data_IF_748579484987
#
_entry.id   IF_748579484987
#
_cell.length_a   1.000
_cell.length_b   1.000
_cell.length_c   1.000
_cell.angle_alpha   90.00
_cell.angle_beta   90.00
_cell.angle_gamma   90.00
#
_symmetry.space_group_name_H-M   'P 1'
#
loop_
_entity.id
_entity.type
_entity.pdbx_description
1 polymer ?
#
# COMPACT_ATOMS: atom_id res chain seq x y z
N UNK A 1 4.55 11.01 17.80
CA UNK A 1 5.25 9.50 17.40
C UNK A 1 5.82 9.42 15.93
N UNK A 2 7.08 9.45 15.52
CA UNK A 2 7.41 9.35 14.22
C UNK A 2 7.45 7.88 13.63
N UNK A 3 6.71 8.35 12.12
CA UNK A 3 6.22 7.08 11.63
C UNK A 3 6.35 7.59 10.47
N UNK A 4 7.56 7.33 9.23
CA UNK A 4 7.52 7.60 8.10
C UNK A 4 6.31 7.51 7.19
N UNK A 5 4.92 6.74 7.11
CA UNK A 5 4.15 6.27 6.52
C UNK A 5 3.12 7.46 6.76
N UNK A 6 3.45 8.17 8.31
CA UNK A 6 2.01 8.89 8.95
C UNK A 6 2.84 10.33 8.28
N UNK A 7 4.09 10.48 8.24
CA UNK A 7 4.35 11.95 7.67
C UNK A 7 4.13 12.13 6.27
N UNK A 8 4.50 11.05 5.73
CA UNK A 8 4.01 11.30 4.01
C UNK A 8 2.32 11.30 4.10
N UNK A 9 1.45 10.62 4.73
CA UNK A 9 0.07 10.86 4.74
C UNK A 9 -0.40 12.05 4.89
N UNK A 10 0.45 12.82 6.21
CA UNK A 10 -0.09 13.88 6.89
C UNK A 10 0.77 14.93 5.91
N UNK A 11 1.66 15.32 5.23
CA UNK A 11 2.30 16.06 4.39
C UNK A 11 3.62 16.46 4.79
N UNK A 12 3.96 16.28 5.88
CA UNK A 12 5.03 16.37 6.58
C UNK A 12 6.43 16.09 5.47
N UNK A 13 6.48 15.01 5.17
CA UNK A 13 7.69 14.54 4.11
C UNK A 13 6.98 14.62 2.68
N UNK A 14 7.82 15.34 1.80
CA UNK A 14 7.26 15.19 0.43
C UNK A 14 7.70 14.15 0.09
N UNK A 15 6.23 13.21 -0.36
CA UNK A 15 6.33 12.19 -1.40
C UNK A 15 5.38 12.81 -2.17
N UNK A 16 5.64 12.30 -3.58
CA UNK A 16 4.42 12.88 -4.39
C UNK A 16 3.50 11.82 -4.42
N UNK A 17 2.23 11.75 -3.73
CA UNK A 17 1.02 11.29 -3.84
C UNK A 17 0.59 11.05 -5.51
N UNK A 18 0.27 9.88 -5.73
CA UNK A 18 -0.04 9.61 -7.03
C UNK A 18 -1.99 9.38 -6.89
N UNK A 19 -2.31 9.29 -5.26
CA UNK A 19 -3.65 9.30 -5.56
C UNK A 19 -3.63 9.68 -3.56
N UNK A 20 -4.56 10.01 -3.36
CA UNK A 20 -5.38 10.62 -1.84
C UNK A 20 -6.34 10.93 -2.04
N UNK A 21 -6.94 10.81 -0.84
CA UNK A 21 -8.44 11.07 -0.39
C UNK A 21 -8.42 11.12 1.36
N UNK A 22 -10.16 11.25 1.68
CA UNK A 22 -9.67 11.28 2.98
C UNK A 22 -9.44 10.24 4.19
N UNK A 23 -9.14 8.83 3.50
CA UNK A 23 -8.86 7.69 4.28
C UNK A 23 -7.58 7.34 4.10
N UNK A 24 -7.38 7.68 3.12
CA UNK A 24 -5.49 6.95 2.48
C UNK A 24 -5.37 8.24 1.76
N UNK A 25 -3.62 7.55 1.12
CA UNK A 25 -3.13 7.71 0.39
C UNK A 25 -2.24 6.77 -0.38
N UNK A 26 -1.41 6.84 -1.65
CA UNK A 26 -0.44 5.57 -2.48
C UNK A 26 0.48 7.31 -3.30
N UNK A 27 1.59 6.46 -3.11
CA UNK A 27 2.71 7.39 -4.10
C UNK A 27 3.78 5.58 -4.20
N UNK A 28 4.90 6.10 -5.24
CA UNK A 28 5.40 4.96 -5.69
C UNK A 28 6.50 4.56 -4.98
N UNK A 29 6.67 2.82 -4.69
CA UNK A 29 7.59 2.83 -4.00
C UNK A 29 9.20 3.48 -4.46
N UNK A 30 10.20 4.04 -3.65
CA UNK A 30 11.77 4.21 -4.13
C UNK A 30 12.37 3.12 -4.22
N UNK A 31 12.31 2.03 -4.20
CA UNK A 31 12.88 1.04 -4.45
C UNK A 31 11.95 -0.25 -4.95
N UNK A 32 11.52 -0.07 -6.34
CA UNK A 32 10.53 -0.54 -7.00
C UNK A 32 11.17 -1.67 -7.23
N UNK A 33 9.93 -3.06 -6.97
CA UNK A 33 10.42 -4.76 -7.24
C UNK A 33 9.79 -5.13 -8.95
N UNK A 34 9.00 -3.86 -9.38
CA UNK A 34 8.22 -4.15 -11.02
C UNK A 34 8.49 -2.89 -11.66
N UNK A 35 7.73 -2.69 -12.96
CA UNK A 35 8.10 -1.37 -13.74
C UNK A 35 7.05 -0.63 -12.72
N UNK A 36 5.53 -1.23 -12.28
CA UNK A 36 4.80 -0.67 -11.58
C UNK A 36 4.77 -0.96 -10.15
N UNK A 37 5.13 -0.26 -9.32
CA UNK A 37 5.25 -0.50 -8.42
C UNK A 37 4.65 0.34 -7.24
N UNK A 38 3.45 0.01 -6.64
CA UNK A 38 3.14 1.83 -5.59
C UNK A 38 2.52 0.87 -4.19
N UNK A 39 2.19 1.83 -2.96
CA UNK A 39 1.94 1.75 -1.94
C UNK A 39 0.65 2.20 -1.67
N UNK A 40 -0.37 2.03 -0.93
CA UNK A 40 -1.66 2.31 -0.37
C UNK A 40 -1.63 2.24 1.10
N UNK A 41 -1.42 3.62 1.62
CA UNK A 41 -1.34 3.43 2.99
C UNK A 41 -2.57 4.58 3.79
N UNK A 42 -2.99 3.92 4.94
CA UNK A 42 -4.05 4.82 5.34
C UNK A 42 -3.59 5.98 5.98
N UNK A 43 -4.37 7.00 6.22
CA UNK A 43 -3.58 8.02 7.41
C UNK A 43 -3.78 8.00 8.47
N UNK A 44 -4.92 6.81 9.23
CA UNK A 44 -4.94 6.56 10.40
C UNK A 44 -3.64 5.38 10.72
N UNK A 45 -3.03 5.41 12.11
CA UNK A 45 -1.76 4.86 11.87
C UNK A 45 -2.59 3.24 12.78
N UNK A 46 -2.33 2.29 11.76
CA UNK A 46 -2.55 0.79 12.02
C UNK A 46 -0.96 0.48 11.65
N UNK A 47 -0.80 -0.66 13.03
CA UNK A 47 1.11 -0.70 12.81
C UNK A 47 1.05 -2.16 12.41
N UNK A 48 -0.26 -2.83 11.75
CA UNK A 48 0.13 -3.93 10.87
C UNK A 48 -1.37 -4.75 10.96
N UNK A 49 -1.37 -5.79 9.31
CA UNK A 49 -2.71 -6.23 9.54
C UNK A 49 -3.14 -7.15 10.46
N UNK A 50 -2.58 -7.23 11.74
CA UNK A 50 -2.49 -8.46 12.86
C UNK A 50 -3.02 -7.40 13.97
N UNK A 51 -2.60 -6.16 13.79
CA UNK A 51 -3.15 -5.15 14.53
C UNK A 51 -4.33 -4.54 14.20
N UNK A 52 -5.26 -4.51 13.15
CA UNK A 52 -6.57 -4.36 12.29
C UNK A 52 -7.88 -4.92 13.37
N UNK A 53 -8.45 -4.56 13.60
CA UNK A 53 -9.61 -5.06 13.98
C UNK A 53 -10.83 -4.95 13.05
N UNK A 54 -12.43 -5.17 13.65
CA UNK A 54 -13.29 -5.13 12.99
C UNK A 54 -13.81 -3.31 12.58
N UNK A 55 -13.14 -2.42 13.99
CA UNK A 55 -13.61 -1.10 13.24
C UNK A 55 -12.84 -0.38 11.85
N UNK A 56 -12.00 -1.77 11.04
CA UNK A 56 -11.31 -1.33 10.27
C UNK A 56 -11.36 -2.01 9.19
N UNK A 57 -12.38 -2.49 9.32
CA UNK A 57 -13.15 -3.45 7.89
C UNK A 57 -13.70 -2.57 6.49
N UNK A 58 -13.69 -1.18 7.23
CA UNK A 58 -14.36 -0.65 6.09
C UNK A 58 -13.32 0.37 5.56
N UNK A 59 -12.25 0.70 6.16
CA UNK A 59 -10.89 0.98 5.95
C UNK A 59 -10.80 0.52 4.98
N UNK A 60 -10.20 -0.65 5.38
CA UNK A 60 -9.33 -2.08 4.38
C UNK A 60 -10.25 -2.31 3.19
N UNK A 61 -11.36 -2.46 3.43
CA UNK A 61 -12.01 -2.55 2.25
C UNK A 61 -12.12 -1.49 0.71
N UNK A 62 -11.64 -0.04 1.61
CA UNK A 62 -11.76 0.99 1.00
C UNK A 62 -10.07 1.10 0.05
N UNK A 63 -9.24 0.87 0.92
CA UNK A 63 -8.30 0.59 0.91
C UNK A 63 -7.89 -0.39 -0.82
N UNK A 64 -8.12 -1.97 -0.32
CA UNK A 64 -8.26 -2.77 -1.10
C UNK A 64 -8.85 -1.51 -2.73
N UNK A 65 -9.82 -1.56 -2.87
CA UNK A 65 -10.59 -0.59 -3.95
C UNK A 65 -10.02 0.52 -4.34
N UNK A 66 -9.54 1.48 -3.82
CA UNK A 66 -8.18 2.33 -3.82
C UNK A 66 -7.18 1.68 -5.02
N UNK A 67 -6.75 0.86 -4.17
CA UNK A 67 -5.97 -0.45 -5.11
C UNK A 67 -5.85 -0.24 -6.63
N UNK A 68 -7.54 -0.90 -6.13
CA UNK A 68 -7.64 -1.52 -7.86
C UNK A 68 -8.07 -0.24 -8.78
N UNK A 69 -8.62 0.75 -8.47
CA UNK A 69 -8.95 1.98 -9.33
C UNK A 69 -7.48 2.48 -9.79
N UNK A 70 -6.29 2.58 -8.92
CA UNK A 70 -4.76 3.01 -9.30
C UNK A 70 -4.91 2.69 -10.14
N UNK A 71 -4.78 0.93 -10.04
CA UNK A 71 -4.12 -0.23 -11.15
C UNK A 71 -4.64 0.10 -12.26
N UNK A 72 -6.29 0.40 -12.73
CA UNK A 72 -6.45 0.41 -13.47
C UNK A 72 -6.27 2.01 -14.43
N UNK A 73 -5.99 3.05 -13.59
CA UNK A 73 -5.37 4.14 -14.31
C UNK A 73 -4.14 4.14 -14.61
N UNK A 74 -3.31 3.34 -13.63
CA UNK A 74 -1.87 2.73 -14.28
C UNK A 74 -1.94 1.80 -15.61
N UNK A 75 -2.99 1.18 -16.47
CA UNK A 75 -3.22 0.88 -17.44
C UNK A 75 -2.93 -0.74 -17.08
N UNK A 76 -2.88 -1.63 -15.73
CA UNK A 76 -2.36 -2.52 -14.95
C UNK A 76 -3.40 -3.74 -15.71
N UNK A 77 -4.36 -3.52 -16.86
CA UNK A 77 -5.49 -4.42 -17.36
C UNK A 77 -4.99 -5.95 -17.27
N UNK A 78 -3.51 -6.32 -17.44
CA UNK A 78 -3.18 -8.03 -17.70
C UNK A 78 -3.29 -8.26 -16.32
N UNK A 79 -3.56 -7.19 -15.26
CA UNK A 79 -3.44 -7.80 -14.15
C UNK A 79 -1.92 -7.50 -13.21
N UNK A 80 -1.94 -7.87 -11.68
CA UNK A 80 -1.41 -7.02 -10.75
C UNK A 80 -0.88 -7.94 -9.36
N UNK A 81 -0.56 -8.11 -9.25
CA UNK A 81 -0.14 -9.00 -7.37
C UNK A 81 -0.41 -7.43 -6.54
N UNK A 82 -0.95 -8.02 -5.66
CA UNK A 82 -1.74 -7.09 -4.07
C UNK A 82 -0.63 -8.06 -3.01
N UNK A 83 0.14 -7.50 -2.58
CA UNK A 83 0.74 -7.85 -0.91
C UNK A 83 0.59 -6.83 0.21
N UNK A 84 0.10 -7.33 1.21
CA UNK A 84 0.37 -6.89 2.90
C UNK A 84 1.32 -7.39 3.53
N UNK A 85 2.49 -7.58 3.84
CA UNK A 85 3.09 -7.88 4.75
C UNK A 85 3.32 -7.72 6.37
N UNK A 86 2.90 -8.62 6.49
CA UNK A 86 2.73 -8.52 8.46
C UNK A 86 3.94 -9.70 9.16
N UNK A 87 4.39 -8.66 9.97
CA UNK A 87 5.54 -8.47 10.64
C UNK A 87 6.21 -9.40 10.47
N UNK A 88 7.75 -9.65 11.41
CA UNK A 88 8.81 -10.08 10.60
C UNK A 88 8.96 -11.38 9.78
N UNK A 89 8.18 -12.19 10.21
CA UNK A 89 7.89 -13.88 9.16
C UNK A 89 7.33 -12.87 7.98
N UNK A 90 6.64 -12.15 7.89
CA UNK A 90 6.30 -11.43 6.63
C UNK A 90 6.94 -10.83 5.71
N UNK A 91 8.48 -10.13 6.56
CA UNK A 91 9.10 -9.24 6.15
C UNK A 91 8.69 -7.54 5.77
N UNK A 92 7.91 -7.77 7.01
CA UNK A 92 6.75 -5.92 6.87
C UNK A 92 8.56 -5.58 7.62
N UNK A 93 8.72 -4.20 7.11
CA UNK A 93 10.16 -3.10 7.35
C UNK A 93 9.25 -1.86 8.04
N UNK A 94 8.50 -1.81 7.86
CA UNK A 94 7.43 -0.34 8.58
C UNK A 94 6.56 -0.38 8.99
N UNK A 95 6.42 -0.07 10.26
CA UNK A 95 5.26 -0.36 11.40
C UNK A 95 4.17 0.55 11.22
N UNK A 96 3.64 0.52 9.71
CA UNK A 96 2.59 1.31 9.47
C UNK A 96 2.11 0.24 8.35
N UNK A 97 0.75 -0.53 8.71
CA UNK A 97 -0.31 -0.46 7.03
C UNK A 97 0.21 -0.23 6.08
N UNK A 98 0.86 -1.18 4.76
CA UNK A 98 0.89 -0.79 3.33
C UNK A 98 0.51 -1.73 2.74
N UNK A 99 -0.11 -1.43 2.11
CA UNK A 99 -0.51 -2.56 0.92
C UNK A 99 0.57 -2.26 -0.77
N UNK A 100 1.47 -3.13 -1.00
CA UNK A 100 2.02 -3.14 -2.35
C UNK A 100 0.97 -3.63 -3.41
N UNK A 101 1.21 -2.84 -4.62
CA UNK A 101 0.65 -3.09 -5.85
C UNK A 101 1.95 -2.87 -6.62
N UNK A 102 2.08 -4.68 -7.72
CA UNK A 102 2.99 -4.75 -7.80
C UNK A 102 2.62 -4.95 -9.57
N UNK A 103 2.62 -4.32 -10.48
CA UNK A 103 2.43 -4.77 -11.78
C UNK A 103 3.40 -4.60 -13.00
N UNK A 104 3.28 -4.61 -14.44
CA UNK A 104 4.00 -4.50 -15.28
C UNK A 104 4.70 -5.36 -15.91
N UNK A 105 4.59 -6.58 -15.05
CA UNK A 105 5.23 -8.05 -15.68
C UNK A 105 4.56 -9.05 -14.53
N UNK A 106 4.80 -10.11 -15.54
CA UNK A 106 4.39 -11.51 -15.17
C UNK A 106 5.25 -11.84 -13.88
N UNK A 107 4.61 -12.29 -12.36
CA UNK A 107 4.51 -12.72 -11.37
C UNK A 107 4.45 -14.04 -11.19
N UNK A 108 5.51 -15.20 -10.64
CA UNK A 108 5.42 -16.38 -10.50
C UNK A 108 4.98 -16.34 -8.99
N UNK A 109 5.25 -18.19 -9.26
CA UNK A 109 4.32 -19.11 -8.53
C UNK A 109 5.24 -19.69 -7.77
N UNK A 110 5.42 -20.02 -6.25
CA UNK A 110 5.54 -19.37 -5.29
C UNK A 110 5.70 -17.78 -5.32
N UNK A 111 4.71 -17.31 -4.32
CA UNK A 111 4.80 -15.99 -4.00
C UNK A 111 6.17 -15.12 -3.60
N UNK A 112 6.68 -15.93 -3.03
CA UNK A 112 8.39 -15.70 -2.06
C UNK A 112 8.82 -16.83 -2.18
#
# INVERSE_FOLDING_TARGET
MSCLFCKIAEGSIPAKPIYQDELCCAFSDINPQSPVHFLVVPREHVASLAHAGEEHAALLGHMLLAAAQIARDKGLGNGYRVVINTGPDGGQTVDHLHIHVLGGRHHTWPPG
#
